data_IF_883831789928
#
_entry.id   IF_883831789928
#
_cell.length_a   1.000
_cell.length_b   1.000
_cell.length_c   1.000
_cell.angle_alpha   90.00
_cell.angle_beta   90.00
_cell.angle_gamma   90.00
#
_symmetry.space_group_name_H-M   'P 1'
#
loop_
_entity.id
_entity.type
_entity.pdbx_description
1 polymer ?
#
# COMPACT_ATOMS: atom_id res chain seq x y z
N UNK A 1 13.37 23.51 -12.54
CA UNK A 1 12.18 22.73 -12.90
C UNK A 1 11.40 22.09 -11.85
N UNK A 2 10.15 22.96 -11.16
CA UNK A 2 9.43 22.45 -10.05
C UNK A 2 9.18 21.06 -10.09
N UNK A 3 10.11 20.51 -9.69
CA UNK A 3 9.40 18.67 -8.90
C UNK A 3 7.69 18.97 -8.40
N UNK A 4 6.57 18.57 -9.09
CA UNK A 4 6.10 19.40 -8.62
C UNK A 4 5.32 17.59 -7.28
N UNK A 5 5.65 18.01 -5.92
CA UNK A 5 5.66 17.10 -5.07
C UNK A 5 4.24 16.64 -4.77
N UNK A 6 3.74 15.74 -4.70
CA UNK A 6 2.23 14.90 -4.69
C UNK A 6 2.45 14.11 -3.65
N UNK A 7 3.31 15.00 -2.61
CA UNK A 7 2.81 14.73 -1.20
C UNK A 7 1.88 15.88 -0.79
N UNK A 8 1.80 16.63 -1.17
CA UNK A 8 0.41 17.45 -1.01
C UNK A 8 -0.89 17.16 -1.69
N UNK A 9 -0.82 15.77 -2.02
CA UNK A 9 -2.19 15.18 -2.28
C UNK A 9 -2.70 13.95 -1.38
N UNK A 10 -1.69 13.69 -0.30
CA UNK A 10 -1.92 13.13 0.68
C UNK A 10 -2.79 13.45 2.10
N UNK A 11 -3.92 13.52 1.52
CA UNK A 11 -5.21 14.15 2.53
C UNK A 11 -4.77 13.72 3.89
N UNK A 12 -4.42 12.88 4.31
CA UNK A 12 -3.33 12.21 5.89
C UNK A 12 -2.97 13.77 6.05
N UNK A 13 -2.01 13.75 5.44
CA UNK A 13 -0.85 15.08 5.72
C UNK A 13 -0.81 16.50 5.54
N UNK A 14 -2.30 16.94 4.50
CA UNK A 14 -2.40 17.83 4.35
C UNK A 14 -3.59 18.41 5.05
N UNK A 15 -4.40 17.68 5.23
CA UNK A 15 -5.63 17.62 5.94
C UNK A 15 -6.13 16.74 6.97
N UNK A 16 -5.20 17.29 8.28
CA UNK A 16 -5.24 15.64 9.45
C UNK A 16 -6.79 15.47 10.34
N UNK A 17 -7.64 16.89 10.18
CA UNK A 17 -8.84 17.28 10.81
C UNK A 17 -9.91 16.72 9.45
N UNK A 18 -9.56 16.10 8.25
CA UNK A 18 -10.67 15.99 7.41
C UNK A 18 -11.59 14.76 7.87
N UNK A 19 -12.81 14.29 7.22
CA UNK A 19 -13.57 13.39 7.29
C UNK A 19 -13.20 12.71 6.24
N UNK A 20 -12.40 12.45 5.52
CA UNK A 20 -11.13 11.46 4.43
C UNK A 20 -10.20 10.78 5.22
N UNK A 21 -9.69 12.00 6.09
CA UNK A 21 -8.26 11.70 7.35
C UNK A 21 -8.80 10.68 8.16
N UNK A 22 -10.11 10.82 8.87
CA UNK A 22 -10.76 10.03 9.94
C UNK A 22 -11.06 8.50 9.25
N UNK A 23 -11.40 8.38 8.12
CA UNK A 23 -11.69 7.49 7.18
C UNK A 23 -10.58 6.41 7.32
N UNK A 24 -9.20 6.70 7.08
CA UNK A 24 -7.81 6.41 7.04
C UNK A 24 -7.98 5.92 8.64
N UNK A 25 -7.62 6.75 9.72
CA UNK A 25 -7.75 6.35 11.17
C UNK A 25 -8.50 5.13 11.45
N UNK A 26 -10.08 5.36 10.66
CA UNK A 26 -10.80 3.84 11.04
C UNK A 26 -10.45 3.10 10.52
N UNK A 27 -9.85 2.73 8.90
CA UNK A 27 -8.78 1.92 8.47
C UNK A 27 -7.87 1.48 9.54
N UNK A 28 -6.80 2.35 9.76
CA UNK A 28 -5.69 1.82 10.69
C UNK A 28 -6.29 1.16 11.77
N UNK A 29 -7.25 1.29 12.84
CA UNK A 29 -7.80 0.96 13.93
C UNK A 29 -8.25 -0.55 13.58
N UNK A 30 -8.91 -0.44 12.54
CA UNK A 30 -9.60 -1.65 11.82
C UNK A 30 -8.43 -2.84 11.71
N UNK A 31 -7.55 -2.45 10.91
CA UNK A 31 -6.06 -3.70 10.60
C UNK A 31 -5.56 -3.87 11.85
N UNK A 32 -5.45 -2.77 13.00
CA UNK A 32 -5.12 -3.19 14.07
C UNK A 32 -5.79 -4.35 14.65
N UNK A 33 -7.28 -4.51 14.81
CA UNK A 33 -7.74 -5.32 15.38
C UNK A 33 -8.22 -6.15 14.90
N UNK A 34 -7.99 -6.38 13.41
CA UNK A 34 -7.73 -7.60 12.96
C UNK A 34 -5.77 -8.91 12.95
N UNK A 35 -5.49 -7.96 13.55
CA UNK A 35 -4.10 -8.23 13.89
C UNK A 35 -3.85 -8.92 15.63
N UNK A 36 -5.14 -8.70 16.18
CA UNK A 36 -5.01 -9.13 17.62
C UNK A 36 -4.56 -10.77 17.98
N UNK A 37 -5.07 -11.85 17.36
CA UNK A 37 -4.57 -13.23 17.64
C UNK A 37 -4.12 -13.48 16.63
N UNK A 38 -3.89 -13.13 15.77
CA UNK A 38 -2.98 -13.59 14.84
C UNK A 38 -1.91 -11.97 14.14
N UNK A 39 -0.58 -11.82 14.82
CA UNK A 39 0.34 -10.56 14.30
C UNK A 39 0.54 -10.36 12.94
N UNK A 40 0.03 -9.26 12.58
CA UNK A 40 0.07 -9.50 10.15
C UNK A 40 0.93 -8.13 10.38
N UNK A 41 2.17 -8.55 9.90
CA UNK A 41 3.28 -7.73 10.12
C UNK A 41 3.57 -7.21 8.37
N UNK A 42 3.07 -7.92 7.44
CA UNK A 42 2.79 -7.70 5.83
C UNK A 42 1.92 -7.92 5.42
N UNK A 43 1.49 -6.44 4.23
CA UNK A 43 0.79 -6.76 3.77
C UNK A 43 0.64 -6.49 2.24
N UNK A 44 -0.20 -6.72 1.32
CA UNK A 44 -0.11 -6.42 0.03
C UNK A 44 -1.21 -5.63 -0.18
N UNK A 45 -1.29 -4.17 -0.72
CA UNK A 45 -2.66 -3.70 -1.47
C UNK A 45 -2.46 -4.14 -2.77
N UNK A 46 -3.67 -4.57 -2.92
CA UNK A 46 -4.42 -4.48 -4.91
C UNK A 46 -5.68 -3.98 -5.39
N UNK A 47 -6.16 -4.01 -6.34
CA UNK A 47 -7.34 -4.04 -6.91
C UNK A 47 -7.77 -4.72 -7.61
N UNK A 48 -8.82 -4.97 -7.65
CA UNK A 48 -9.45 -5.63 -9.52
C UNK A 48 -8.91 -5.03 -10.72
N UNK A 49 -9.08 -3.92 -10.89
CA UNK A 49 -8.89 -3.13 -11.75
C UNK A 49 -7.62 -1.71 -11.65
N UNK A 50 -7.10 -1.27 -13.00
CA UNK A 50 -6.45 -0.35 -12.75
C UNK A 50 -6.63 0.84 -12.02
N UNK A 51 -6.56 1.87 -11.54
CA UNK A 51 -6.77 2.94 -11.05
C UNK A 51 -8.00 3.33 -10.46
N UNK A 52 -7.80 2.08 -9.34
CA UNK A 52 -9.21 2.06 -8.19
C UNK A 52 -8.96 2.95 -6.95
N UNK A 53 -7.30 3.51 -7.12
CA UNK A 53 -6.79 4.30 -6.19
C UNK A 53 -5.68 3.71 -5.07
N UNK A 54 -5.62 2.23 -5.69
CA UNK A 54 -4.83 1.38 -4.33
C UNK A 54 -3.50 1.99 -3.64
N UNK A 55 -2.71 3.08 -4.64
CA UNK A 55 -1.42 3.32 -4.37
C UNK A 55 -1.71 4.30 -3.71
N UNK A 56 -2.21 5.30 -3.72
CA UNK A 56 -2.58 6.41 -2.85
C UNK A 56 -3.30 5.94 -1.29
N UNK A 57 -4.42 4.93 -1.55
CA UNK A 57 -5.12 4.34 -0.91
C UNK A 57 -3.90 4.02 0.75
N UNK A 58 -3.43 3.11 0.14
CA UNK A 58 -1.77 2.61 0.56
C UNK A 58 -1.23 3.85 1.34
N UNK A 59 -0.68 4.51 0.35
CA UNK A 59 0.16 6.06 0.63
C UNK A 59 -0.38 6.64 2.39
N UNK A 60 -1.64 6.91 2.17
CA UNK A 60 -2.44 7.62 3.32
C UNK A 60 -2.39 6.81 4.36
N UNK A 61 -2.17 5.47 4.61
CA UNK A 61 -2.93 4.12 5.31
C UNK A 61 -1.35 4.20 5.72
N UNK A 62 0.20 4.32 5.18
CA UNK A 62 1.27 3.83 5.73
C UNK A 62 1.10 5.64 6.67
N UNK A 63 0.86 6.86 5.91
CA UNK A 63 1.47 7.70 6.53
C UNK A 63 0.41 7.83 8.24
N UNK A 64 -1.12 6.98 8.42
CA UNK A 64 -1.33 6.66 9.56
C UNK A 64 -0.60 6.29 10.54
N UNK A 65 -0.48 4.91 9.67
CA UNK A 65 0.50 4.26 10.67
C UNK A 65 1.79 4.55 11.62
N UNK A 66 2.12 5.13 10.65
CA UNK A 66 3.59 6.12 11.22
C UNK A 66 3.51 7.28 12.13
N UNK A 67 2.51 8.07 12.02
CA UNK A 67 1.78 9.03 13.08
C UNK A 67 1.09 7.92 14.09
N UNK A 68 1.31 6.96 14.51
CA UNK A 68 0.55 5.93 15.58
C UNK A 68 1.44 5.59 16.02
N UNK A 69 3.25 6.10 15.85
CA UNK A 69 4.43 5.75 16.02
C UNK A 69 4.77 4.48 15.63
N UNK A 70 4.03 3.90 14.46
CA UNK A 70 4.88 2.81 13.87
C UNK A 70 6.19 2.80 13.09
N UNK A 71 6.78 2.15 13.59
CA UNK A 71 7.83 1.98 12.17
C UNK A 71 7.37 1.14 10.94
N UNK A 72 7.15 1.86 9.88
CA UNK A 72 6.32 1.65 8.49
C UNK A 72 7.57 1.48 7.69
N UNK A 73 7.73 -0.05 6.51
CA UNK A 73 8.44 0.57 5.34
C UNK A 73 7.03 0.08 4.05
N UNK A 74 6.94 1.03 3.24
CA UNK A 74 6.06 1.43 2.07
C UNK A 74 7.28 0.77 0.93
N UNK A 75 6.98 -0.14 0.42
CA UNK A 75 7.59 -1.18 -1.05
C UNK A 75 6.53 -0.95 -2.28
N UNK A 76 7.32 -0.16 -2.93
CA UNK A 76 6.30 0.02 -4.37
C UNK A 76 6.75 -1.33 -5.42
N UNK A 77 5.87 -2.89 -5.28
CA UNK A 77 5.50 -3.61 -6.04
C UNK A 77 4.95 -3.62 -6.93
N UNK A 78 4.49 -2.59 -7.87
CA UNK A 78 3.80 -2.43 -8.99
C UNK A 78 5.22 -1.98 -10.24
N UNK A 79 5.97 -2.95 -10.56
CA UNK A 79 7.14 -2.76 -11.28
C UNK A 79 6.69 -2.55 -12.86
N UNK A 80 5.26 -2.16 -13.59
CA UNK A 80 4.48 -1.99 -14.56
C UNK A 80 4.60 -0.68 -14.46
N UNK A 81 4.28 -0.35 -13.29
CA UNK A 81 3.71 1.45 -13.27
C UNK A 81 4.04 1.71 -11.88
N UNK A 82 5.03 1.91 -11.36
CA UNK A 82 5.81 2.66 -9.58
C UNK A 82 5.04 4.25 -9.61
N UNK A 83 4.60 4.42 -8.45
CA UNK A 83 3.85 5.52 -8.39
C UNK A 83 4.34 6.20 -6.99
N UNK A 84 4.77 5.54 -5.98
CA UNK A 84 5.00 5.72 -4.32
C UNK A 84 5.95 6.59 -4.56
N UNK A 85 7.56 6.38 -5.53
CA UNK A 85 8.11 7.52 -5.32
C UNK A 85 7.99 8.95 -5.96
N UNK A 86 6.89 8.70 -6.66
CA UNK A 86 6.53 10.29 -6.96
C UNK A 86 5.61 10.94 -6.18
N UNK A 87 4.36 9.39 -5.67
CA UNK A 87 3.50 10.38 -4.47
C UNK A 87 3.98 11.16 -3.06
N UNK A 88 5.58 9.84 -2.73
CA UNK A 88 6.98 10.85 -1.88
C UNK A 88 7.63 11.67 -2.01
N UNK A 89 8.16 11.93 -3.46
CA UNK A 89 8.86 12.96 -3.96
C UNK A 89 10.51 12.22 -3.54
N UNK A 90 10.50 11.28 -3.63
CA UNK A 90 11.90 10.69 -3.75
C UNK A 90 12.28 9.92 -4.74
N UNK A 91 13.68 9.66 -5.05
CA UNK A 91 14.42 9.18 -5.98
C UNK A 91 14.06 7.72 -6.64
N UNK A 92 14.19 7.46 -7.82
CA UNK A 92 13.30 5.76 -7.95
C UNK A 92 14.61 5.00 -8.72
N UNK A 93 15.80 5.52 -8.95
CA UNK A 93 16.96 5.40 -9.19
C UNK A 93 17.72 3.82 -8.82
N UNK A 94 17.58 3.57 -7.63
CA UNK A 94 17.46 2.21 -6.74
C UNK A 94 16.69 2.10 -5.66
N UNK A 95 16.23 0.40 -5.42
CA UNK A 95 15.19 0.26 -4.91
C UNK A 95 15.03 -1.13 -4.74
N UNK A 96 13.53 -1.91 -4.76
CA UNK A 96 12.87 -3.32 -4.80
C UNK A 96 14.14 -3.86 -6.24
N UNK A 97 14.09 -3.93 -6.93
CA UNK A 97 14.45 -4.21 -8.29
C UNK A 97 16.31 -4.62 -8.11
N UNK A 98 16.84 -3.23 -7.47
CA UNK A 98 18.35 -3.21 -7.10
C UNK A 98 18.66 -4.52 -6.04
N UNK A 99 17.82 -4.44 -5.04
CA UNK A 99 18.23 -6.08 -3.85
C UNK A 99 18.11 -7.15 -4.75
N UNK A 100 17.15 -7.27 -5.72
CA UNK A 100 16.91 -8.92 -6.36
C UNK A 100 18.90 -8.87 -6.96
N UNK A 101 19.58 -8.36 -7.19
CA UNK A 101 20.64 -8.56 -8.01
C UNK A 101 21.63 -8.20 -7.10
N UNK A 102 21.44 -7.22 -6.26
CA UNK A 102 22.93 -6.72 -5.57
C UNK A 102 22.31 -7.61 -4.18
N UNK A 103 23.86 -8.16 -3.18
CA UNK A 103 23.73 -8.68 -1.76
C UNK A 103 24.38 -7.49 -1.01
N UNK A 104 25.16 -6.43 -1.24
CA UNK A 104 25.38 -5.50 -0.50
C UNK A 104 23.85 -4.29 -0.50
N UNK A 105 22.78 -4.34 -1.68
CA UNK A 105 21.81 -3.59 -1.26
C UNK A 105 20.53 -4.94 -0.13
N UNK A 106 20.60 -6.00 -0.46
CA UNK A 106 20.35 -7.02 0.77
C UNK A 106 20.64 -7.18 2.19
N UNK A 107 21.76 -6.66 2.48
CA UNK A 107 22.59 -6.60 3.69
C UNK A 107 22.20 -5.25 4.07
N UNK A 108 22.13 -4.28 3.11
CA UNK A 108 21.70 -2.50 3.82
C UNK A 108 20.97 -2.05 2.62
N UNK A 109 19.42 -2.33 2.69
CA UNK A 109 18.22 -2.12 1.80
C UNK A 109 18.36 -0.46 1.75
N UNK A 110 18.07 -0.13 0.19
CA UNK A 110 17.78 1.37 -0.23
C UNK A 110 16.53 1.56 0.43
N UNK A 111 16.72 1.55 1.28
CA UNK A 111 15.22 2.81 2.04
C UNK A 111 15.36 3.71 2.00
N UNK A 112 14.66 4.95 1.41
CA UNK A 112 14.31 6.44 1.95
C UNK A 112 13.68 6.95 2.49
N UNK A 113 14.19 7.65 3.35
CA UNK A 113 13.03 8.61 4.51
C UNK A 113 11.87 9.29 3.33
N UNK A 114 11.14 9.41 3.83
CA UNK A 114 10.21 10.50 3.73
C UNK A 114 9.98 11.46 4.70
N UNK A 115 8.81 12.36 3.84
CA UNK A 115 9.02 13.77 5.06
C UNK A 115 8.07 13.21 6.27
N UNK A 116 7.88 12.06 6.43
CA UNK A 116 7.15 11.67 7.98
C UNK A 116 8.27 10.65 8.56
N UNK A 117 8.15 11.22 9.56
CA UNK A 117 8.64 10.04 10.70
C UNK A 117 8.11 8.72 10.77
N UNK A 118 9.18 7.98 11.03
CA UNK A 118 8.91 6.55 11.35
C UNK A 118 8.05 5.97 9.85
N UNK A 119 8.19 6.31 8.40
CA UNK A 119 8.14 6.11 7.00
C UNK A 119 9.14 6.42 6.04
N UNK A 120 9.68 5.07 6.11
CA UNK A 120 10.56 4.31 4.79
C UNK A 120 9.64 4.18 3.52
N UNK A 121 10.35 4.16 2.34
CA UNK A 121 9.94 4.16 1.54
C UNK A 121 11.27 3.19 0.39
N UNK A 122 10.83 2.33 0.59
CA UNK A 122 11.45 0.86 -1.06
C UNK A 122 11.15 1.48 -1.72
N UNK A 123 11.30 2.40 -3.09
CA UNK A 123 10.87 2.35 -4.15
C UNK A 123 11.31 1.21 -5.51
N UNK A 124 10.62 0.94 -6.64
CA UNK A 124 10.63 0.32 -7.31
C UNK A 124 12.03 -0.45 -7.79
N UNK A 125 12.76 1.21 -7.63
CA UNK A 125 13.67 1.17 -8.74
C UNK A 125 13.82 1.02 -10.45
N UNK A 126 14.80 0.35 -11.14
CA UNK A 126 14.72 0.56 -12.64
C UNK A 126 13.70 -0.74 -12.73
N UNK A 127 12.63 -0.49 -13.78
CA UNK A 127 12.13 -1.25 -14.29
C UNK A 127 12.83 -2.67 -14.68
N UNK A 128 12.38 -3.98 -14.73
CA UNK A 128 13.28 -4.69 -14.96
C UNK A 128 12.52 -5.58 -16.30
N UNK A 129 13.35 -6.37 -17.13
CA UNK A 129 12.38 -6.90 -18.25
C UNK A 129 11.67 -7.89 -18.36
N UNK A 130 11.35 -8.68 -16.90
CA UNK A 130 10.32 -9.61 -16.32
C UNK A 130 10.14 -9.13 -14.86
N UNK A 131 9.00 -8.52 -14.51
CA UNK A 131 8.77 -8.44 -13.27
C UNK A 131 7.67 -9.45 -12.60
N UNK A 132 7.13 -10.84 -13.62
CA UNK A 132 6.86 -11.66 -12.84
C UNK A 132 7.31 -12.70 -12.30
N UNK A 133 8.61 -12.97 -13.08
CA UNK A 133 9.13 -13.92 -12.35
C UNK A 133 10.52 -13.13 -11.16
N UNK A 134 10.70 -12.07 -11.10
CA UNK A 134 11.11 -11.22 -9.88
C UNK A 134 10.57 -11.06 -8.20
N UNK A 135 8.96 -11.26 -8.91
CA UNK A 135 8.19 -11.41 -7.81
C UNK A 135 8.00 -12.98 -7.05
N UNK A 136 8.20 -13.43 -7.98
CA UNK A 136 7.80 -15.17 -7.72
C UNK A 136 9.27 -15.60 -7.29
N UNK A 137 10.14 -14.66 -7.29
CA UNK A 137 11.80 -15.30 -7.00
C UNK A 137 12.01 -16.03 -5.51
N UNK A 138 12.50 -16.82 -5.37
CA UNK A 138 13.33 -16.98 -3.68
C UNK A 138 14.08 -15.70 -2.89
N UNK A 139 14.92 -14.40 -3.88
CA UNK A 139 14.90 -13.67 -3.78
C UNK A 139 13.86 -12.69 -2.93
N UNK A 140 12.76 -12.57 -3.56
CA UNK A 140 11.93 -11.76 -3.66
C UNK A 140 11.71 -11.84 -1.92
N UNK A 141 11.36 -13.55 -1.70
CA UNK A 141 10.76 -14.04 -0.61
C UNK A 141 12.01 -13.30 1.17
N UNK A 142 13.40 -13.78 0.47
CA UNK A 142 14.22 -13.29 1.46
C UNK A 142 14.14 -11.99 1.36
N UNK A 143 13.86 -10.67 0.44
CA UNK A 143 13.91 -9.52 0.70
C UNK A 143 12.47 -9.18 1.85
N UNK A 144 11.15 -9.83 1.90
CA UNK A 144 10.56 -9.50 2.62
C UNK A 144 10.82 -10.15 4.36
N UNK A 145 11.44 -10.99 4.53
CA UNK A 145 11.53 -11.62 5.50
C UNK A 145 12.89 -10.20 6.12
N UNK A 146 13.68 -10.07 5.25
CA UNK A 146 14.50 -8.88 5.70
C UNK A 146 13.62 -7.38 6.29
N UNK A 147 13.03 -7.28 5.48
CA UNK A 147 12.09 -6.02 5.74
C UNK A 147 11.11 -5.82 6.85
N UNK A 148 10.58 -6.96 7.09
CA UNK A 148 9.55 -7.12 8.49
C UNK A 148 10.82 -7.98 9.45
N UNK A 149 11.94 -7.51 9.60
CA UNK A 149 12.55 -7.75 10.69
C UNK A 149 13.22 -6.20 11.01
N UNK A 150 13.21 -5.34 10.10
CA UNK A 150 12.87 -4.22 10.57
C UNK A 150 12.31 -2.99 10.69
N UNK A 151 11.11 -3.19 10.34
CA UNK A 151 9.95 -2.20 10.62
C UNK A 151 8.67 -3.29 11.29
N UNK A 152 7.76 -2.52 11.98
CA UNK A 152 6.40 -2.85 12.96
C UNK A 152 5.45 -3.06 11.95
N UNK A 153 5.61 -2.49 10.97
CA UNK A 153 4.57 -3.34 9.46
C UNK A 153 5.31 -3.03 7.98
N UNK A 154 5.09 -4.07 6.87
CA UNK A 154 5.69 -3.55 5.60
C UNK A 154 4.49 -3.78 5.15
N UNK A 155 4.46 -2.45 4.09
CA UNK A 155 3.58 -2.37 3.36
C UNK A 155 3.46 -2.47 1.44
N UNK A 156 2.84 -3.33 0.92
CA UNK A 156 3.55 -4.04 -0.41
C UNK A 156 2.19 -3.13 -1.56
N UNK A 157 2.89 -1.73 -2.03
CA UNK A 157 2.12 -1.74 -3.46
C UNK A 157 1.68 -2.50 -4.59
N UNK A 158 0.63 -3.54 -5.00
CA UNK A 158 1.05 -4.33 -5.76
C UNK A 158 -0.07 -3.98 -7.23
N UNK A 159 0.41 -4.32 -8.28
CA UNK A 159 -0.59 -3.91 -9.48
C UNK A 159 -2.31 -4.70 -9.27
N UNK A 160 -3.00 -4.73 -10.54
CA UNK A 160 -4.27 -4.73 -10.22
C UNK A 160 -4.09 -6.41 -10.74
N UNK A 161 -5.16 -7.18 -9.75
CA UNK A 161 -4.57 -8.80 -9.32
C UNK A 161 -5.32 -9.48 -10.84
N UNK A 162 -6.73 -8.72 -11.08
CA UNK A 162 -6.92 -9.60 -12.47
C UNK A 162 -6.21 -9.20 -13.79
N UNK A 163 -5.42 -8.50 -13.66
CA UNK A 163 -4.39 -7.74 -14.87
C UNK A 163 -3.18 -8.43 -14.89
N UNK A 164 -2.73 -9.12 -14.22
CA UNK A 164 -1.31 -9.98 -14.05
C UNK A 164 -1.29 -10.64 -12.74
N UNK A 165 -0.19 -11.50 -12.68
CA UNK A 165 -0.15 -12.76 -12.04
C UNK A 165 0.78 -12.42 -10.51
N UNK A 166 1.48 -10.83 -10.79
CA UNK A 166 1.75 -10.15 -9.69
C UNK A 166 2.09 -10.08 -8.22
N UNK A 167 0.55 -9.60 -8.33
CA UNK A 167 -0.25 -9.62 -6.93
C UNK A 167 -0.64 -10.84 -6.18
N UNK A 168 -0.74 -11.62 -7.11
CA UNK A 168 -1.35 -13.31 -6.27
C UNK A 168 -0.31 -13.97 -5.73
N UNK A 169 0.92 -13.70 -6.54
CA UNK A 169 2.50 -14.67 -6.33
C UNK A 169 2.52 -13.70 -4.92
N UNK A 170 2.51 -12.53 -4.65
CA UNK A 170 2.88 -11.56 -3.03
C UNK A 170 1.60 -11.72 -2.99
N UNK A 171 0.69 -11.92 -2.67
CA UNK A 171 0.00 -12.23 -1.73
C UNK A 171 0.11 -13.29 -1.05
N UNK A 172 0.58 -14.47 -1.51
CA UNK A 172 0.19 -15.95 -0.91
C UNK A 172 2.15 -15.65 -0.13
N UNK A 173 2.82 -14.38 -0.10
CA UNK A 173 4.26 -14.91 1.00
C UNK A 173 4.10 -13.81 1.62
N UNK A 174 2.49 -13.49 2.02
CA UNK A 174 2.69 -11.98 2.99
C UNK A 174 1.22 -12.61 3.81
N UNK A 175 1.31 -11.76 5.21
CA UNK A 175 0.25 -11.95 6.28
C UNK A 175 -0.88 -11.95 6.05
N UNK A 176 -1.22 -11.11 5.16
CA UNK A 176 -2.79 -10.78 4.87
C UNK A 176 -2.84 -9.67 3.55
N UNK A 177 -3.66 -9.64 2.87
CA UNK A 177 -3.88 -8.83 1.72
C UNK A 177 -5.13 -7.85 2.01
N UNK A 178 -5.50 -6.33 1.88
CA UNK A 178 -6.14 -5.45 1.87
C UNK A 178 -6.40 -5.36 0.03
N UNK A 179 -7.81 -5.33 -0.50
CA UNK A 179 -8.48 -4.93 -1.36
C UNK A 179 -9.11 -3.50 -1.70
N UNK A 180 -8.48 -3.24 -2.26
CA UNK A 180 -9.25 -1.77 -2.53
C UNK A 180 -10.12 -1.90 -3.46
N UNK A 181 -11.67 -1.13 -3.89
CA UNK A 181 -12.54 -1.38 -4.69
C UNK A 181 -12.95 -0.17 -4.78
N UNK A 182 -13.04 0.68 -6.32
CA UNK A 182 -13.53 1.53 -6.47
C UNK A 182 -14.81 1.34 -6.38
N UNK A 183 -15.42 2.56 -5.82
CA UNK A 183 -16.94 2.81 -5.64
C UNK A 183 -17.69 3.36 -6.68
N UNK A 184 -18.73 2.69 -7.38
CA UNK A 184 -19.26 3.05 -8.65
C UNK A 184 -18.56 2.74 -10.25
N UNK A 185 -17.22 2.40 -9.67
CA UNK A 185 -16.00 1.95 -10.47
C UNK A 185 -16.11 0.85 -11.33
N UNK A 186 -16.18 0.13 -9.80
CA UNK A 186 -15.90 -1.33 -9.73
C UNK A 186 -16.81 -2.17 -9.97
N UNK A 187 -17.03 -3.13 -11.16
CA UNK A 187 -17.92 -3.99 -10.95
C UNK A 187 -18.12 -5.07 -10.54
N UNK A 188 -19.25 -5.87 -9.79
CA UNK A 188 -19.59 -6.94 -8.74
C UNK A 188 -18.54 -8.11 -9.34
N UNK A 189 -18.95 -8.20 -10.41
CA UNK A 189 -18.18 -9.34 -11.35
C UNK A 189 -17.12 -9.64 -11.14
N UNK A 190 -16.27 -8.38 -10.97
CA UNK A 190 -14.67 -7.97 -11.00
C UNK A 190 -14.16 -8.26 -9.98
N UNK A 191 -14.73 -7.55 -8.29
CA UNK A 191 -14.40 -7.75 -7.87
C UNK A 191 -14.65 -9.00 -7.08
N UNK A 192 -15.62 -9.95 -7.51
CA UNK A 192 -15.72 -11.43 -7.12
C UNK A 192 -14.70 -12.26 -7.52
N UNK A 193 -14.35 -11.81 -8.88
CA UNK A 193 -13.06 -12.46 -9.64
C UNK A 193 -11.85 -12.14 -8.90
N UNK A 194 -11.57 -11.05 -8.72
CA UNK A 194 -10.56 -10.51 -7.65
C UNK A 194 -10.19 -10.50 -6.22
N UNK A 195 -11.00 -11.80 -5.24
CA UNK A 195 -11.48 -11.99 -4.52
C UNK A 195 -10.96 -13.86 -4.98
N UNK A 196 -11.64 -14.29 -5.91
CA UNK A 196 -11.52 -15.50 -6.00
C UNK A 196 -9.79 -15.67 -7.12
N UNK A 197 -9.45 -15.41 -7.28
CA UNK A 197 -7.88 -15.57 -7.21
C UNK A 197 -6.93 -15.12 -6.05
N UNK A 198 -7.17 -14.40 -5.49
CA UNK A 198 -6.79 -14.46 -3.94
C UNK A 198 -7.12 -15.56 -3.00
N UNK A 199 -8.47 -16.23 -3.37
CA UNK A 199 -8.84 -17.42 -2.37
C UNK A 199 -8.02 -18.41 -3.08
N UNK A 200 -7.60 -18.70 -4.44
CA UNK A 200 -7.10 -19.79 -5.72
C UNK A 200 -5.37 -19.97 -5.18
N UNK A 201 -4.69 -18.78 -4.19
CA UNK A 201 -3.45 -18.59 -3.83
C UNK A 201 -3.20 -18.91 -2.19
N UNK A 202 -4.55 -19.28 -1.71
CA UNK A 202 -4.81 -19.13 0.04
C UNK A 202 -4.10 -17.84 0.71
N UNK A 203 -4.54 -16.98 -0.10
CA UNK A 203 -4.27 -15.56 0.60
C UNK A 203 -5.10 -14.92 1.40
N UNK A 204 -4.88 -14.72 2.59
CA UNK A 204 -5.50 -13.72 3.65
C UNK A 204 -6.21 -12.79 3.17
N UNK A 205 -7.25 -12.72 2.70
CA UNK A 205 -8.14 -11.43 2.53
C UNK A 205 -8.40 -11.08 4.34
N UNK A 206 -7.56 -9.81 4.58
CA UNK A 206 -7.96 -8.93 6.14
C UNK A 206 -9.14 -8.19 5.59
N UNK A 207 -9.60 -7.72 4.44
CA UNK A 207 -10.65 -7.02 4.22
C UNK A 207 -10.67 -6.33 2.54
N UNK A 208 -11.54 -5.05 2.51
CA UNK A 208 -11.29 -4.12 1.65
C UNK A 208 -11.68 -2.66 2.13
N UNK A 209 -11.23 -1.81 1.04
CA UNK A 209 -11.32 -0.62 0.97
C UNK A 209 -12.70 -0.61 -0.35
N UNK A 210 -13.74 0.25 0.43
CA UNK A 210 -14.37 0.64 -0.73
C UNK A 210 -13.57 2.46 -0.86
N UNK A 211 -13.14 2.61 -2.29
CA UNK A 211 -12.58 4.20 -2.45
C UNK A 211 -13.47 5.09 -3.35
N UNK A 212 -13.90 6.27 -3.23
CA UNK A 212 -14.62 6.68 -4.36
C UNK A 212 -15.63 7.08 -3.39
N UNK A 213 -16.06 7.02 -2.37
CA UNK A 213 -17.28 6.94 -2.08
C UNK A 213 -18.04 8.45 -2.24
N UNK A 214 -19.50 8.65 -2.54
CA UNK A 214 -19.91 9.72 -2.60
C UNK A 214 -20.45 9.77 -1.23
N UNK A 215 -19.71 10.95 -0.44
CA UNK A 215 -20.32 11.47 0.93
C UNK A 215 -21.74 11.71 0.83
N UNK A 216 -22.48 11.14 1.55
CA UNK A 216 -23.80 11.55 1.74
C UNK A 216 -24.22 13.18 2.37
N UNK A 217 -24.96 14.10 2.09
CA UNK A 217 -24.46 15.68 2.15
C UNK A 217 -25.27 15.37 3.76
N UNK A 218 -26.15 14.23 4.08
CA UNK A 218 -26.21 14.32 5.78
C UNK A 218 -25.47 14.34 7.02
N UNK A 219 -24.01 13.57 6.31
CA UNK A 219 -23.08 12.65 7.38
C UNK A 219 -22.03 14.52 6.87
N UNK A 220 -22.31 14.88 5.93
CA UNK A 220 -21.11 16.16 6.21
C UNK A 220 -21.62 17.21 6.95
N UNK A 221 -22.86 17.49 7.42
CA UNK A 221 -23.60 18.33 8.34
C UNK A 221 -22.94 18.02 9.77
N UNK A 222 -23.10 16.41 9.88
CA UNK A 222 -22.78 16.08 11.37
C UNK A 222 -21.39 16.40 11.41
N UNK A 223 -20.42 16.07 10.69
CA UNK A 223 -18.95 16.33 10.74
C UNK A 223 -18.78 18.04 10.87
N UNK A 224 -18.94 18.99 9.85
CA UNK A 224 -19.71 20.67 10.41
C UNK A 224 -19.85 21.19 11.55
N UNK A 225 -20.46 20.03 11.96
CA UNK A 225 -21.21 21.39 13.42
C UNK A 225 -20.13 20.69 14.43
N UNK A 226 -19.29 19.42 14.20
CA UNK A 226 -18.22 19.45 15.53
C UNK A 226 -17.11 20.57 15.18
N UNK A 227 -17.12 20.83 14.25
CA UNK A 227 -16.09 22.51 14.19
C UNK A 227 -16.31 23.51 14.16
N UNK A 228 -17.39 23.73 15.20
CA UNK A 228 -18.07 25.32 15.67
C UNK A 228 -17.96 25.46 16.76
N UNK A 229 -17.76 24.48 17.53
CA UNK A 229 -17.24 24.62 19.13
C UNK A 229 -15.69 24.73 19.62
#
# INVERSE_FOLDING_TARGET
MAVNNRSDSLVTLTTPRSPISEAYRTLRTNLEFSSLDKPIKTIVVTSPGPEEGKSTTLANLAVTLARAEKEVILVDCDLRRPSQHEIFGVHNGVGLTTMVVDDEAMADPPLQETSVSGLWLLPSGPLPPNPSELVGSRRMKEIIAVLSQRADIVLFDAPPIIAVTDAAVLSSEVDGVLMVINAGGTKRDHAQKAKALLDKVNAHLVGAVLNNVKIDTSLHRYYAEQKGG
#
